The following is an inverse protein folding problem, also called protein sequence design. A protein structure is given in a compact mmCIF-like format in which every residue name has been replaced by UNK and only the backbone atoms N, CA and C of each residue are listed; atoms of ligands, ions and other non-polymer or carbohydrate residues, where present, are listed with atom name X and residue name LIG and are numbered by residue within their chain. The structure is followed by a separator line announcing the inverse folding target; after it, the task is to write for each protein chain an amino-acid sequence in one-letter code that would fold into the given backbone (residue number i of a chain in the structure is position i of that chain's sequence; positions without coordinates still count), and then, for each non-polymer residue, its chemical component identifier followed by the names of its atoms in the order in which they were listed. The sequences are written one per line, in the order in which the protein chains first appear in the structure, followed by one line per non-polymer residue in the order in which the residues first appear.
data_IF_927163617361
#
_entry.id   IF_927163617361
#
_cell.length_a   1.000
_cell.length_b   1.000
_cell.length_c   1.000
_cell.angle_alpha   90.00
_cell.angle_beta   90.00
_cell.angle_gamma   90.00
#
_symmetry.space_group_name_H-M   'P 1'
#
loop_
_entity.id
_entity.type
_entity.pdbx_description
1 polymer ?
#
# COMPACT_ATOMS: atom_id res chain seq x y z
N UNK A 1 1.62 -4.05 1.94
CA UNK A 1 2.41 -3.52 2.86
C UNK A 1 2.92 -4.36 3.72
N UNK A 2 2.60 -5.25 4.52
CA UNK A 2 3.30 -6.22 5.70
C UNK A 2 3.60 -7.23 4.93
N UNK A 3 5.02 -7.65 5.61
CA UNK A 3 5.67 -8.88 5.03
C UNK A 3 5.11 -10.26 5.84
N UNK A 4 3.99 -10.84 5.21
CA UNK A 4 3.49 -12.23 6.10
C UNK A 4 4.46 -13.21 6.87
N UNK A 5 5.52 -13.18 6.02
CA UNK A 5 6.57 -13.99 6.61
C UNK A 5 7.23 -13.10 8.02
N UNK A 6 7.43 -11.90 8.06
CA UNK A 6 7.57 -11.53 9.51
C UNK A 6 6.86 -11.46 10.58
N UNK A 7 5.19 -11.02 9.83
CA UNK A 7 4.03 -11.07 10.83
C UNK A 7 4.44 -12.31 11.66
N UNK A 8 4.51 -13.73 10.50
CA UNK A 8 4.43 -15.02 11.20
C UNK A 8 5.55 -15.07 12.26
N UNK A 9 6.76 -14.61 12.40
CA UNK A 9 7.88 -14.81 12.85
C UNK A 9 7.74 -13.93 14.19
N UNK A 10 7.54 -12.92 14.16
CA UNK A 10 6.97 -12.39 15.43
C UNK A 10 5.61 -13.20 16.17
N UNK A 11 4.87 -13.90 15.21
CA UNK A 11 4.20 -14.33 15.84
C UNK A 11 4.17 -15.54 16.43
N UNK A 12 5.10 -16.10 16.37
CA UNK A 12 6.05 -17.44 16.87
C UNK A 12 7.19 -17.26 17.76
N UNK A 13 8.11 -16.35 17.73
CA UNK A 13 9.05 -15.80 18.60
C UNK A 13 7.97 -15.80 20.21
N UNK A 14 7.87 -16.31 21.09
CA UNK A 14 6.63 -16.55 21.89
C UNK A 14 7.97 -16.59 23.63
N UNK A 15 8.71 -16.07 23.65
CA UNK A 15 9.90 -15.49 24.64
C UNK A 15 9.26 -14.41 25.46
N UNK A 16 9.39 -13.35 24.75
CA UNK A 16 9.12 -12.24 25.49
C UNK A 16 7.97 -11.12 24.91
N UNK A 17 7.23 -10.25 25.57
CA UNK A 17 6.52 -9.93 25.62
C UNK A 17 6.90 -8.78 23.85
N UNK A 18 5.31 -8.52 22.67
CA UNK A 18 6.24 -8.03 21.50
C UNK A 18 6.09 -6.50 21.56
N UNK A 19 7.36 -6.00 20.85
CA UNK A 19 7.62 -4.43 21.17
C UNK A 19 6.71 -3.43 20.85
N UNK A 20 6.01 -2.77 21.53
CA UNK A 20 4.58 -2.05 21.46
C UNK A 20 4.25 -1.25 20.14
N UNK A 21 5.62 -1.03 19.38
CA UNK A 21 4.82 -0.84 17.76
C UNK A 21 3.94 -1.52 16.86
N UNK A 22 4.73 -3.23 17.44
CA UNK A 22 4.20 -4.47 16.43
C UNK A 22 2.78 -4.77 17.32
N UNK A 23 2.46 -4.43 19.02
CA UNK A 23 1.23 -4.22 19.35
C UNK A 23 -0.20 -3.70 18.84
N UNK A 24 0.73 -1.96 18.96
CA UNK A 24 -0.63 -1.18 18.00
C UNK A 24 -0.56 -1.70 16.69
N UNK A 25 0.06 -2.12 15.98
CA UNK A 25 -0.10 -2.39 14.30
C UNK A 25 -1.17 -3.82 14.70
N UNK A 26 -0.94 -4.75 15.94
CA UNK A 26 -2.12 -6.02 15.86
C UNK A 26 -3.07 -5.46 16.31
N UNK A 27 -3.47 -4.26 16.96
CA UNK A 27 -4.54 -3.60 17.29
C UNK A 27 -5.70 -3.04 16.40
N UNK A 28 -4.49 -2.38 15.46
CA UNK A 28 -4.92 -1.70 14.35
C UNK A 28 -5.55 -2.70 13.07
N UNK A 29 -4.49 -4.09 12.95
CA UNK A 29 -5.60 -5.06 11.91
C UNK A 29 -6.53 -5.31 12.77
N UNK A 30 -6.86 -5.98 14.05
CA UNK A 30 -7.94 -6.36 14.24
C UNK A 30 -9.06 -5.07 14.02
N UNK A 31 -8.85 -3.81 14.54
CA UNK A 31 -10.08 -2.78 14.32
C UNK A 31 -10.43 -2.85 12.57
N UNK A 32 -9.47 -3.37 11.86
CA UNK A 32 -10.23 -3.61 10.51
C UNK A 32 -10.67 -4.86 10.05
N UNK A 33 -10.34 -6.17 10.81
CA UNK A 33 -10.85 -7.20 10.54
C UNK A 33 -11.92 -7.38 11.56
N UNK A 34 -12.04 -7.28 12.48
CA UNK A 34 -13.18 -7.49 13.20
C UNK A 34 -14.55 -7.04 12.67
N UNK A 35 -15.08 -8.31 12.70
CA UNK A 35 -16.75 -8.61 12.18
C UNK A 35 -17.69 -9.01 13.58
N UNK A 36 -18.55 -8.52 13.37
CA UNK A 36 -19.19 -9.27 14.78
C UNK A 36 -19.72 -10.67 14.62
N UNK A 37 -20.00 -11.12 13.41
CA UNK A 37 -20.26 -12.33 12.65
C UNK A 37 -18.97 -13.34 13.01
N UNK A 38 -18.30 -13.11 13.81
CA UNK A 38 -16.85 -14.01 13.54
C UNK A 38 -16.61 -14.56 15.09
N UNK A 39 -17.16 -13.74 15.80
CA UNK A 39 -17.49 -13.63 17.64
C UNK A 39 -18.41 -14.74 17.70
N UNK A 40 -17.99 -16.15 18.86
CA UNK A 40 -18.94 -16.53 19.39
C UNK A 40 -20.11 -16.05 19.99
N UNK A 41 -21.41 -16.79 19.99
CA UNK A 41 -22.52 -16.08 20.58
C UNK A 41 -22.24 -15.72 22.57
N UNK A 42 -21.18 -16.33 22.69
CA UNK A 42 -20.93 -16.41 24.35
C UNK A 42 -19.97 -15.03 24.72
N UNK A 43 -19.82 -14.30 23.99
CA UNK A 43 -18.59 -12.78 23.85
C UNK A 43 -19.54 -12.20 24.01
N UNK A 44 -19.63 -10.85 24.82
CA UNK A 44 -20.05 -9.59 24.82
C UNK A 44 -19.29 -9.17 23.77
N UNK A 45 -20.57 -8.46 22.68
CA UNK A 45 -19.76 -8.25 21.27
C UNK A 45 -18.85 -6.47 21.58
N UNK A 46 -17.95 -6.49 20.99
CA UNK A 46 -17.12 -5.43 21.68
C UNK A 46 -17.16 -4.10 20.76
N UNK A 47 -17.82 -3.50 20.95
CA UNK A 47 -17.89 -1.66 20.35
C UNK A 47 -16.77 -1.90 19.47
N UNK A 48 -16.92 -1.85 18.25
CA UNK A 48 -15.49 -1.40 17.05
C UNK A 48 -15.46 0.23 17.45
N UNK A 49 -16.42 0.76 17.55
CA UNK A 49 -15.89 2.47 18.20
C UNK A 49 -14.83 2.38 19.36
N UNK A 50 -15.67 1.75 20.39
CA UNK A 50 -14.39 1.45 21.95
C UNK A 50 -13.51 0.91 21.56
N UNK A 51 -13.06 -0.22 20.53
CA UNK A 51 -11.77 -0.62 20.26
C UNK A 51 -10.90 0.59 19.31
N UNK A 52 -11.46 1.23 18.81
CA UNK A 52 -10.58 2.25 17.95
C UNK A 52 -10.07 3.38 19.04
N UNK A 53 -11.18 4.03 19.89
CA UNK A 53 -10.81 4.72 20.81
C UNK A 53 -9.55 4.57 21.32
N UNK A 54 -9.63 3.30 22.13
CA UNK A 54 -8.94 2.15 22.88
C UNK A 54 -7.41 2.09 22.07
N UNK A 55 -7.27 1.48 21.03
CA UNK A 55 -6.09 1.99 19.92
C UNK A 55 -5.33 3.15 19.55
N UNK A 56 -6.36 4.18 19.20
CA UNK A 56 -5.84 5.62 19.37
C UNK A 56 -4.95 6.19 20.56
N UNK A 57 -5.48 5.70 21.35
CA UNK A 57 -5.16 6.46 22.95
C UNK A 57 -3.91 5.09 23.32
N UNK A 58 -4.19 4.28 23.06
CA UNK A 58 -2.46 3.39 23.39
C UNK A 58 -1.45 3.69 22.06
N UNK A 59 -2.14 3.95 20.37
CA UNK A 59 -1.05 4.90 19.93
C UNK A 59 -0.37 6.61 20.24
N UNK A 60 -1.28 6.70 20.86
CA UNK A 60 -0.70 8.21 20.94
C UNK A 60 0.03 8.06 22.37
N UNK A 61 -0.01 7.41 23.51
CA UNK A 61 0.97 7.14 24.58
C UNK A 61 2.56 6.52 24.10
N UNK A 62 2.83 5.40 22.89
CA UNK A 62 3.38 4.76 22.65
C UNK A 62 4.11 5.87 21.49
N UNK A 63 3.71 6.31 20.45
CA UNK A 63 4.21 7.71 19.78
C UNK A 63 4.49 8.65 20.59
N UNK A 64 3.94 9.29 21.71
CA UNK A 64 4.90 10.48 22.37
C UNK A 64 6.20 9.19 23.77
N UNK A 65 6.47 8.15 23.30
CA UNK A 65 7.63 7.37 24.61
C UNK A 65 8.48 6.80 23.36
N UNK A 66 8.12 6.41 22.00
CA UNK A 66 9.24 5.81 21.46
C UNK A 66 9.30 6.36 19.92
N UNK A 67 10.60 6.64 19.39
CA UNK A 67 10.96 7.09 17.84
C UNK A 67 9.89 6.50 17.31
N UNK A 68 9.71 6.85 16.02
CA UNK A 68 8.84 6.21 15.00
C UNK A 68 9.34 5.06 14.41
N UNK A 69 8.59 3.79 14.31
CA UNK A 69 8.91 2.30 13.84
C UNK A 69 8.34 2.03 12.84
N UNK A 70 8.42 1.39 11.55
CA UNK A 70 7.65 1.00 10.44
C UNK A 70 6.59 0.21 11.02
N UNK A 71 6.29 -0.67 12.34
CA UNK A 71 4.93 -0.56 12.63
C UNK A 71 4.35 0.28 13.06
N UNK A 72 4.38 1.31 13.60
CA UNK A 72 3.40 2.27 14.01
C UNK A 72 3.29 3.13 13.10
N UNK A 73 4.17 2.90 11.91
CA UNK A 73 3.85 4.22 10.65
C UNK A 73 2.47 2.97 10.09
N UNK A 74 2.93 1.67 9.75
CA UNK A 74 2.05 1.00 9.14
C UNK A 74 0.32 0.82 10.13
N UNK A 75 0.61 0.76 11.35
CA UNK A 75 -0.43 1.19 12.15
C UNK A 75 -1.53 2.39 12.21
N UNK A 76 -0.65 3.23 11.94
CA UNK A 76 -1.22 4.45 11.84
C UNK A 76 -1.84 4.58 10.39
N UNK A 77 -1.34 4.16 9.63
CA UNK A 77 -1.86 4.28 7.76
C UNK A 77 -3.32 3.18 7.97
N UNK A 78 -3.10 1.61 8.90
CA UNK A 78 -4.44 0.66 9.17
C UNK A 78 -5.58 2.35 9.74
N UNK A 79 -5.32 2.38 10.70
CA UNK A 79 -5.94 3.35 11.51
C UNK A 79 -6.75 4.73 10.70
N UNK A 80 -5.83 5.18 9.64
CA UNK A 80 -7.15 6.09 8.61
C UNK A 80 -7.57 6.04 7.64
N UNK A 81 -7.23 4.32 7.36
CA UNK A 81 -7.94 3.94 6.79
C UNK A 81 -9.50 3.52 6.88
N UNK A 82 -9.49 3.08 8.33
CA UNK A 82 -10.23 3.07 9.03
C UNK A 82 -11.39 4.45 9.51
N UNK A 83 -10.33 5.22 9.72
CA UNK A 83 -11.31 6.31 10.33
C UNK A 83 -11.85 7.05 8.53
N UNK A 84 -11.27 6.79 7.49
CA UNK A 84 -11.72 7.20 6.14
C UNK A 84 -13.05 6.42 6.04
N UNK A 85 -12.74 5.50 6.37
CA UNK A 85 -14.19 4.08 5.99
C UNK A 85 -15.12 4.36 6.63
N UNK A 86 -15.05 4.89 7.80
CA UNK A 86 -16.13 5.62 8.86
C UNK A 86 -16.75 7.09 9.12
N UNK A 87 -16.12 7.66 7.68
CA UNK A 87 -16.61 9.14 7.37
C UNK A 87 -16.02 10.55 8.33
N UNK A 88 -14.61 9.72 9.07
CA UNK A 88 -14.15 10.51 10.27
C UNK A 88 -13.07 11.21 9.03
N UNK A 89 -13.26 12.30 8.44
CA UNK A 89 -12.07 12.65 6.94
C UNK A 89 -10.98 13.49 7.73
N UNK A 90 -11.61 14.13 8.80
CA UNK A 90 -10.64 14.99 9.61
C UNK A 90 -9.49 14.43 9.91
N UNK A 91 -9.88 13.47 10.96
CA UNK A 91 -9.36 12.56 11.74
C UNK A 91 -8.08 11.29 10.45
N UNK A 92 -8.59 10.92 9.80
CA UNK A 92 -8.17 10.17 8.71
C UNK A 92 -7.20 11.36 7.97
N UNK A 93 -7.07 12.66 7.54
CA UNK A 93 -6.75 13.74 6.74
C UNK A 93 -5.22 13.53 8.03
N UNK A 94 -5.52 13.63 9.60
CA UNK A 94 -4.43 14.29 10.31
C UNK A 94 -3.60 12.75 10.32
N UNK A 95 -4.07 11.64 10.22
CA UNK A 95 -3.50 10.61 10.46
C UNK A 95 -2.45 10.43 9.68
N UNK A 96 -2.89 10.57 8.08
CA UNK A 96 -2.41 10.45 7.60
C UNK A 96 -1.18 11.09 7.06
N UNK A 97 -1.27 12.77 7.25
CA UNK A 97 -0.22 13.36 7.74
C UNK A 97 0.71 12.92 8.66
N UNK A 98 0.50 12.22 10.17
CA UNK A 98 1.23 11.89 10.68
C UNK A 98 1.66 10.56 10.38
N UNK A 99 1.73 9.40 9.49
CA UNK A 99 2.35 8.68 8.47
C UNK A 99 3.54 9.20 7.74
N UNK A 100 3.34 10.22 7.28
CA UNK A 100 3.88 10.83 6.35
C UNK A 100 5.33 11.30 7.29
N UNK A 101 4.76 11.99 8.27
CA UNK A 101 6.03 12.77 9.11
C UNK A 101 6.65 12.11 9.90
N UNK A 102 6.68 10.81 10.93
CA UNK A 102 6.62 9.42 10.53
C UNK A 102 7.56 8.70 10.06
N UNK A 103 7.13 8.70 8.35
CA UNK A 103 8.00 8.05 7.65
C UNK A 103 9.13 9.02 7.01
N UNK A 104 9.33 9.89 7.26
CA UNK A 104 10.33 10.84 6.54
C UNK A 104 11.38 10.55 8.21
N UNK A 105 11.13 11.04 9.46
CA UNK A 105 11.47 10.68 10.21
C UNK A 105 12.74 8.74 10.84
N UNK A 106 11.78 8.01 10.16
CA UNK A 106 12.08 7.03 9.71
C UNK A 106 13.24 6.52 8.49
N UNK A 107 13.13 7.09 7.63
CA UNK A 107 13.54 7.60 6.31
C UNK A 107 12.68 6.35 5.40
N UNK A 108 11.88 5.97 5.40
CA UNK A 108 11.53 4.74 4.81
C UNK A 108 10.65 5.40 2.97
N UNK A 109 10.93 6.89 3.10
CA UNK A 109 10.43 7.58 2.07
C UNK A 109 11.78 7.70 1.06
N UNK A 110 13.02 7.36 1.46
CA UNK A 110 14.47 6.76 0.67
C UNK A 110 14.24 5.25 0.23
N UNK A 111 13.52 4.66 0.78
CA UNK A 111 13.77 3.27 1.07
C UNK A 111 13.98 1.99 -0.23
N UNK A 112 14.98 1.88 -0.86
CA UNK A 112 15.12 1.17 -2.81
C UNK A 112 15.56 -0.37 -1.68
N UNK A 113 14.91 -1.03 -2.16
CA UNK A 113 15.02 -2.55 -2.24
C UNK A 113 16.08 -3.36 -3.50
N UNK A 114 17.22 -3.46 -3.25
CA UNK A 114 17.79 -4.11 -4.83
C UNK A 114 18.17 -5.65 -4.57
N UNK A 115 18.18 -5.98 -5.87
CA UNK A 115 18.61 -7.09 -5.87
C UNK A 115 19.66 -8.30 -5.51
N UNK A 116 20.33 -7.35 -4.64
CA UNK A 116 21.56 -7.86 -4.71
C UNK A 116 21.73 -7.97 -3.20
N UNK A 117 20.84 -6.93 -2.32
CA UNK A 117 20.66 -7.12 -1.05
C UNK A 117 20.18 -8.99 -0.18
N UNK A 118 20.86 -9.26 1.26
CA UNK A 118 20.22 -10.18 1.10
C UNK A 118 19.06 -10.79 1.74
N UNK A 119 18.18 -11.72 1.43
CA UNK A 119 16.69 -12.00 1.80
C UNK A 119 16.02 -11.55 2.39
N UNK A 120 16.53 -10.81 3.77
CA UNK A 120 15.71 -10.20 4.78
C UNK A 120 16.17 -8.65 4.76
N UNK A 121 17.01 -8.37 4.44
CA UNK A 121 17.27 -6.75 4.26
C UNK A 121 16.42 -6.57 3.02
N UNK A 122 16.71 -7.44 1.90
CA UNK A 122 15.40 -6.86 0.71
C UNK A 122 14.28 -6.97 1.11
N UNK A 123 13.60 -8.24 1.50
CA UNK A 123 11.97 -8.02 2.53
C UNK A 123 11.65 -6.73 3.40
N UNK A 124 12.89 -5.82 4.26
CA UNK A 124 12.49 -5.34 4.78
C UNK A 124 12.11 -3.75 4.37
N UNK A 125 13.38 -3.85 3.02
CA UNK A 125 13.06 -2.65 2.23
C UNK A 125 12.04 -2.59 1.62
N UNK A 126 12.00 -3.38 1.00
CA UNK A 126 10.36 -3.76 0.16
C UNK A 126 8.92 -3.41 1.28
N UNK A 127 9.30 -4.03 2.41
CA UNK A 127 7.91 -3.66 3.25
C UNK A 127 8.23 -2.08 3.41
N UNK A 128 9.05 -1.26 3.60
CA UNK A 128 9.32 0.22 4.20
C UNK A 128 9.14 0.83 2.18
N UNK A 129 9.55 0.49 1.63
CA UNK A 129 8.91 1.15 -0.15
C UNK A 129 7.34 0.49 -0.17
N UNK A 130 7.06 -0.63 0.14
CA UNK A 130 5.36 -0.42 -0.01
C UNK A 130 4.62 0.42 1.18
N UNK A 131 5.31 0.81 2.47
CA UNK A 131 4.35 1.34 3.59
C UNK A 131 4.43 3.01 2.53
N UNK A 132 5.80 3.49 2.15
CA UNK A 132 6.04 4.74 1.78
C UNK A 132 4.81 4.34 0.59
N UNK A 133 4.70 3.63 -0.32
CA UNK A 133 4.16 4.12 -1.43
C UNK A 133 2.18 4.19 -1.02
N UNK A 134 2.00 3.35 0.08
CA UNK A 134 0.54 3.09 0.44
C UNK A 134 0.39 4.60 1.19
N UNK A 135 0.86 4.91 1.88
CA UNK A 135 0.86 6.55 2.52
C UNK A 135 0.75 7.56 1.51
N UNK A 136 1.46 7.52 -0.32
CA UNK A 136 1.11 8.06 -1.29
C UNK A 136 -0.21 7.99 -1.96
N UNK A 137 -0.80 6.41 -1.86
CA UNK A 137 -1.97 6.09 -2.11
C UNK A 137 -2.72 7.31 -1.73
N UNK A 138 -2.52 6.87 -0.08
CA UNK A 138 -3.94 7.42 0.20
C UNK A 138 -4.00 8.94 0.69
N UNK A 139 -3.41 9.34 0.52
CA UNK A 139 -3.36 11.49 0.52
C UNK A 139 -3.65 11.24 -0.70
N UNK A 140 -2.88 10.62 -1.97
CA UNK A 140 -3.79 11.28 -3.17
C UNK A 140 -4.94 10.59 -3.64
N UNK A 141 -5.55 9.46 -3.14
CA UNK A 141 -6.83 9.00 -3.59
C UNK A 141 -7.89 8.69 -2.87
N UNK A 142 -7.80 8.82 -1.48
CA UNK A 142 -8.29 8.87 -0.26
C UNK A 142 -9.21 10.12 -0.15
N UNK A 143 -9.07 11.20 -1.13
CA UNK A 143 -9.30 12.83 -1.15
C UNK A 143 -10.33 12.85 -1.70
N UNK A 144 -11.35 13.01 -1.40
CA UNK A 144 -12.19 14.36 -0.79
C UNK A 144 -12.05 15.58 -1.44
N UNK A 145 -10.60 15.87 -0.66
CA UNK A 145 -9.88 16.45 -1.53
C UNK A 145 -9.50 17.67 -2.51
N UNK A 146 -9.41 16.71 -3.66
CA UNK A 146 -9.88 17.51 -5.09
C UNK A 146 -11.06 18.09 -5.02
N UNK A 147 -11.72 18.22 -4.31
CA UNK A 147 -13.06 19.13 -4.09
C UNK A 147 -12.53 20.48 -3.39
N UNK A 148 -11.99 20.12 -2.29
CA UNK A 148 -10.42 20.91 -1.48
C UNK A 148 -9.70 21.39 -2.02
N UNK A 149 -9.31 20.76 -3.17
CA UNK A 149 -7.36 21.91 -3.55
C UNK A 149 -8.46 22.98 -4.72
N UNK A 150 -9.60 22.55 -5.21
CA UNK A 150 -9.97 23.99 -5.54
C UNK A 150 -10.78 25.29 -4.46
N UNK A 151 -10.46 25.09 -3.11
CA UNK A 151 -10.12 25.94 -1.83
C UNK A 151 -9.23 26.21 -1.39
N UNK A 152 -8.23 26.29 -1.68
CA UNK A 152 -7.00 26.45 -1.21
C UNK A 152 -6.90 25.95 0.02
N UNK A 153 -7.58 25.26 0.46
CA UNK A 153 -7.55 25.60 1.82
C UNK A 153 -6.61 23.92 2.83
N UNK A 154 -6.74 23.34 1.84
CA UNK A 154 -5.54 22.13 2.18
C UNK A 154 -4.66 22.02 1.54
N UNK A 155 -3.43 22.34 1.36
CA UNK A 155 -1.64 21.94 1.07
C UNK A 155 -1.74 20.64 1.19
N UNK A 156 -1.14 19.89 0.03
CA UNK A 156 -0.60 17.76 0.23
C UNK A 156 0.00 18.41 1.68
N UNK A 157 0.24 17.31 2.46
CA UNK A 157 0.51 17.14 3.46
C UNK A 157 2.54 16.76 3.34
N UNK A 158 2.89 15.88 2.22
CA UNK A 158 3.69 16.12 1.31
C UNK A 158 4.40 16.79 0.56
N UNK A 159 5.63 17.16 1.40
CA UNK A 159 6.39 18.54 0.03
C UNK A 159 6.23 17.86 -1.25
N UNK A 160 6.01 18.35 -2.77
CA UNK A 160 6.21 17.97 -3.43
C UNK A 160 7.43 17.15 -3.76
N UNK A 161 7.43 15.96 -3.09
CA UNK A 161 8.59 14.61 -3.20
C UNK A 161 8.96 14.36 -4.70
N UNK A 162 9.85 14.72 -5.24
CA UNK A 162 9.99 13.83 -6.54
C UNK A 162 10.10 12.79 -6.63
N UNK A 163 8.98 12.32 -6.80
CA UNK A 163 8.49 10.82 -7.08
C UNK A 163 9.64 9.79 -7.47
N UNK A 164 10.15 8.91 -6.71
CA UNK A 164 11.27 8.13 -7.28
C UNK A 164 10.57 7.11 -8.35
N UNK A 165 11.01 6.34 -9.54
CA UNK A 165 10.11 5.18 -10.27
C UNK A 165 10.19 4.29 -8.89
N UNK A 166 8.54 3.69 -8.50
CA UNK A 166 8.41 2.82 -8.25
C UNK A 166 9.13 1.10 -8.45
N UNK A 167 9.83 0.94 -7.50
CA UNK A 167 10.44 -1.10 -8.06
C UNK A 167 9.23 -1.54 -8.39
N UNK A 168 8.44 -1.64 -8.29
CA UNK A 168 7.29 -2.71 -8.65
C UNK A 168 6.87 -1.85 -10.29
N UNK A 169 8.00 -1.74 -11.06
CA UNK A 169 7.71 -1.91 -12.65
C UNK A 169 7.70 -3.13 -13.71
N UNK A 170 8.03 -4.13 -12.75
CA UNK A 170 7.53 -5.60 -13.05
C UNK A 170 6.66 -5.67 -12.65
N UNK A 171 5.50 -5.44 -14.11
CA UNK A 171 3.92 -5.80 -14.05
C UNK A 171 3.95 -7.45 -13.95
N UNK A 172 3.51 -8.09 -13.27
CA UNK A 172 3.25 -9.35 -13.29
C UNK A 172 3.54 -10.21 -14.55
N UNK A 173 4.84 -10.67 -14.62
CA UNK A 173 4.99 -11.28 -15.58
C UNK A 173 4.17 -12.49 -15.83
N UNK A 174 3.00 -12.53 -17.04
CA UNK A 174 1.91 -13.22 -17.67
C UNK A 174 2.21 -14.74 -17.03
N UNK A 175 2.07 -15.47 -15.86
CA UNK A 175 2.45 -16.95 -16.13
C UNK A 175 1.62 -17.81 -17.65
N UNK A 176 0.80 -17.06 -17.80
CA UNK A 176 0.40 -17.96 -18.89
C UNK A 176 1.41 -17.61 -20.56
N UNK A 177 2.38 -18.61 -19.60
CA UNK A 177 3.00 -19.65 -20.87
C UNK A 177 2.09 -20.68 -21.22
N UNK A 178 1.38 -20.21 -22.75
CA UNK A 178 0.59 -21.23 -23.18
C UNK A 178 2.46 -22.50 -24.00
N UNK A 179 1.84 -23.62 -22.87
CA UNK A 179 2.73 -24.37 -23.58
C UNK A 179 2.11 -25.08 -24.59
N UNK A 180 2.73 -25.40 -25.89
CA UNK A 180 2.30 -26.19 -26.86
C UNK A 180 2.22 -27.75 -27.14
N UNK A 181 0.59 -28.46 -26.52
CA UNK A 181 0.83 -29.62 -26.19
C UNK A 181 1.72 -30.17 -27.38
N UNK A 182 2.38 -31.16 -27.15
CA UNK A 182 3.09 -32.60 -28.17
C UNK A 182 4.65 -32.47 -27.58
N UNK A 183 4.41 -33.51 -26.40
CA UNK A 183 5.45 -34.65 -26.19
C UNK A 183 5.79 -35.36 -25.14
N UNK A 184 5.73 -36.38 -25.29
CA UNK A 184 5.57 -37.37 -23.35
C UNK A 184 6.49 -37.16 -22.41
N UNK A 185 6.21 -37.62 -21.30
CA UNK A 185 6.74 -37.90 -19.98
C UNK A 185 7.87 -38.46 -19.82
N UNK A 186 8.87 -37.85 -19.02
CA UNK A 186 9.84 -38.14 -18.47
C UNK A 186 9.81 -37.64 -16.85
N UNK A 187 9.49 -38.53 -16.03
CA UNK A 187 9.36 -38.10 -14.61
C UNK A 187 11.01 -38.41 -14.29
N UNK A 188 10.92 -37.45 -13.12
CA UNK A 188 12.19 -37.19 -12.49
C UNK A 188 11.61 -36.05 -11.19
N UNK A 189 11.90 -37.00 -10.00
CA UNK A 189 11.55 -36.53 -8.85
C UNK A 189 11.53 -34.88 -8.24
N UNK A 190 10.94 -34.33 -6.92
CA UNK A 190 10.66 -33.55 -6.47
C UNK A 190 11.49 -32.33 -6.34
N UNK A 191 10.73 -31.34 -6.72
CA UNK A 191 10.99 -30.49 -5.72
C UNK A 191 9.88 -29.56 -5.22
N UNK A 192 9.76 -28.71 -4.39
CA UNK A 192 8.59 -28.60 -3.12
C UNK A 192 7.70 -28.13 -4.01
N UNK A 193 6.35 -27.78 -3.53
CA UNK A 193 5.32 -26.99 -4.17
C UNK A 193 5.22 -25.47 -3.54
N UNK A 194 5.28 -24.51 -4.45
CA UNK A 194 5.23 -23.45 -4.76
C UNK A 194 3.73 -23.06 -4.90
N UNK A 195 2.67 -23.36 -3.46
CA UNK A 195 1.71 -23.45 -3.85
C UNK A 195 1.56 -21.91 -2.94
N UNK A 196 1.00 -21.07 -3.91
CA UNK A 196 0.03 -19.59 -4.02
C UNK A 196 -0.02 -18.93 -3.15
N UNK A 197 0.12 -17.56 -3.34
CA UNK A 197 -0.53 -16.42 -4.22
C UNK A 197 0.44 -15.01 -3.97
N UNK A 198 0.97 -15.02 -5.60
CA UNK A 198 1.52 -14.09 -6.06
C UNK A 198 1.06 -13.06 -6.34
N UNK A 199 -1.09 -12.87 -5.95
CA UNK A 199 -1.94 -12.39 -7.50
C UNK A 199 -1.76 -11.17 -6.52
N UNK A 200 -1.88 -11.09 -5.85
CA UNK A 200 -2.28 -9.55 -4.17
C UNK A 200 -0.91 -8.87 -4.68
N UNK A 201 0.41 -9.21 -4.71
CA UNK A 201 1.34 -7.96 -4.95
C UNK A 201 1.85 -7.60 -6.63
N UNK A 202 0.97 -8.56 -7.56
CA UNK A 202 0.55 -8.11 -8.53
C UNK A 202 -0.31 -6.66 -8.61
N UNK A 203 -1.57 -6.89 -8.09
CA UNK A 203 -2.61 -5.15 -7.86
C UNK A 203 -2.22 -4.07 -6.81
N UNK A 204 -1.46 -4.14 -5.56
CA UNK A 204 -0.49 -3.47 -5.77
C UNK A 204 0.43 -2.35 -5.97
N UNK A 205 1.14 -3.41 -7.03
CA UNK A 205 2.05 -2.98 -7.88
C UNK A 205 1.64 -1.59 -9.22
N UNK A 206 0.26 -2.60 -9.66
CA UNK A 206 -0.38 -1.67 -10.38
C UNK A 206 -1.02 -0.39 -9.79
N UNK A 207 -1.49 -0.41 -8.47
CA UNK A 207 -2.06 0.62 -8.22
C UNK A 207 -0.63 1.90 -8.02
N UNK A 208 -0.23 1.09 -7.29
CA UNK A 208 1.64 2.13 -7.22
C UNK A 208 1.69 2.70 -8.82
N UNK A 209 1.71 2.09 -10.03
CA UNK A 209 2.11 2.99 -11.31
C UNK A 209 1.01 3.36 -11.67
N UNK A 210 -0.28 3.15 -11.29
CA UNK A 210 -1.06 4.19 -11.72
C UNK A 210 -0.93 5.88 -10.55
N UNK A 211 -0.84 5.62 -9.55
CA UNK A 211 -0.69 6.80 -9.10
C UNK A 211 0.06 7.53 -9.08
N UNK A 212 1.85 6.81 -9.80
CA UNK A 212 2.79 7.40 -10.34
C UNK A 212 2.97 8.56 -11.60
N UNK A 213 1.82 7.35 -12.63
CA UNK A 213 1.45 8.05 -13.88
C UNK A 213 0.37 9.61 -13.44
N UNK A 214 -0.13 9.36 -12.67
CA UNK A 214 -1.20 10.63 -12.25
C UNK A 214 -0.68 11.76 -12.00
N UNK A 215 0.20 11.34 -11.64
CA UNK A 215 1.55 12.49 -10.66
C UNK A 215 2.05 13.33 -11.79
N UNK A 216 2.52 12.54 -12.85
CA UNK A 216 3.50 12.62 -13.60
C UNK A 216 2.44 13.68 -14.76
N UNK A 217 0.66 13.34 -15.05
CA UNK A 217 0.01 14.25 -15.95
C UNK A 217 -0.06 14.94 -15.14
N UNK A 218 -0.42 15.62 -13.75
CA UNK A 218 -0.35 16.80 -13.14
C UNK A 218 0.51 17.27 -13.46
N UNK A 219 1.96 17.07 -13.04
CA UNK A 219 3.05 17.82 -13.15
C UNK A 219 3.16 18.25 -14.61
N UNK A 220 3.00 17.34 -15.64
CA UNK A 220 3.08 17.88 -17.06
C UNK A 220 2.00 19.17 -17.43
N UNK A 221 0.87 19.13 -16.91
CA UNK A 221 -0.22 20.33 -17.01
C UNK A 221 0.28 21.66 -16.44
N UNK A 222 1.28 21.21 -15.39
CA UNK A 222 1.25 22.83 -14.62
C UNK A 222 3.01 23.32 -15.83
N UNK A 223 3.16 22.61 -16.20
CA UNK A 223 4.28 23.56 -17.25
C UNK A 223 4.00 24.34 -18.20
N UNK A 224 5.01 25.15 -18.28
CA UNK A 224 4.94 26.49 -19.02
C UNK A 224 4.91 26.06 -20.83
N UNK A 225 5.93 25.37 -20.84
CA UNK A 225 6.28 24.88 -22.19
C UNK A 225 5.51 24.27 -23.04
N UNK A 226 4.91 24.55 -24.65
CA UNK A 226 3.45 23.86 -24.32
C UNK A 226 4.57 22.61 -25.81
N UNK A 227 5.84 22.58 -26.07
CA UNK A 227 6.12 21.59 -26.70
C UNK A 227 6.53 20.70 -26.00
N UNK A 228 6.93 21.07 -24.57
CA UNK A 228 7.69 20.08 -23.85
C UNK A 228 6.48 19.35 -22.76
N UNK A 229 5.53 19.99 -22.51
CA UNK A 229 3.95 19.83 -22.30
C UNK A 229 3.44 18.35 -22.96
N UNK A 230 3.45 18.60 -23.80
CA UNK A 230 2.58 17.86 -25.37
C UNK A 230 3.57 17.01 -25.59
N UNK A 231 4.83 16.59 -25.25
CA UNK A 231 5.88 15.74 -25.97
C UNK A 231 5.83 14.76 -24.47
N UNK A 232 5.72 15.77 -23.33
CA UNK A 232 5.52 14.72 -21.95
C UNK A 232 3.93 14.07 -21.91
N UNK A 233 2.83 14.72 -21.99
CA UNK A 233 1.89 14.52 -22.08
C UNK A 233 1.10 13.00 -23.36
N UNK A 234 1.76 13.58 -24.43
CA UNK A 234 1.89 12.05 -25.44
C UNK A 234 2.65 10.86 -25.07
N UNK A 235 3.80 11.25 -24.24
CA UNK A 235 4.34 9.90 -23.46
C UNK A 235 3.59 8.93 -22.31
N UNK A 236 2.90 9.77 -21.78
CA UNK A 236 1.81 9.50 -20.74
C UNK A 236 0.92 8.74 -20.85
N UNK A 237 0.28 9.23 -22.03
CA UNK A 237 -0.91 8.52 -22.65
C UNK A 237 -0.60 6.88 -23.30
N UNK A 238 0.43 7.30 -23.82
CA UNK A 238 0.87 6.16 -24.08
C UNK A 238 1.28 4.84 -23.34
N UNK A 239 1.84 5.46 -22.02
CA UNK A 239 2.49 4.43 -20.97
C UNK A 239 0.97 4.22 -19.96
N UNK A 240 0.02 5.17 -19.71
CA UNK A 240 -1.13 5.13 -19.36
C UNK A 240 -2.10 3.47 -20.01
N UNK A 241 -2.39 3.87 -21.72
CA UNK A 241 -2.86 2.55 -22.37
C UNK A 241 -2.75 1.49 -22.20
N UNK A 242 -0.99 1.44 -22.33
CA UNK A 242 0.02 -0.05 -21.82
C UNK A 242 -0.60 -0.34 -20.81
N UNK A 243 -0.27 0.53 -19.39
CA UNK A 243 -0.51 -0.38 -18.11
C UNK A 243 -1.99 -0.18 -17.98
N UNK A 244 -3.12 0.24 -18.37
CA UNK A 244 -4.48 -0.12 -18.16
C UNK A 244 -4.94 -1.36 -19.31
N UNK A 245 -4.27 -1.90 -20.59
CA UNK A 245 -4.17 -2.60 -21.24
C UNK A 245 -3.86 -3.82 -20.54
N UNK A 246 -2.36 -3.92 -19.88
CA UNK A 246 -2.23 -5.07 -19.03
C UNK A 246 -3.01 -5.26 -17.81
N UNK A 247 -3.12 -4.39 -17.04
CA UNK A 247 -4.22 -4.69 -16.16
C UNK A 247 -5.56 -5.39 -16.68
N UNK A 248 -6.15 -4.40 -17.36
CA UNK A 248 -7.83 -5.23 -18.33
C UNK A 248 -7.72 -6.73 -19.06
N UNK A 249 -6.18 -7.20 -18.99
CA UNK A 249 -6.35 -8.25 -19.60
C UNK A 249 -5.76 -9.39 -18.44
N UNK A 250 -5.51 -8.64 -17.35
CA UNK A 250 -4.85 -9.77 -16.37
C UNK A 250 -6.31 -9.42 -15.10
N UNK A 251 -7.11 -8.86 -15.42
CA UNK A 251 -8.48 -8.86 -14.65
C UNK A 251 -9.54 -9.48 -15.15
N UNK A 252 -9.75 -9.72 -16.47
CA UNK A 252 -10.34 -11.07 -16.85
C UNK A 252 -11.81 -10.39 -17.15
N UNK A 253 -12.29 -8.96 -16.79
CA UNK A 253 -13.49 -8.49 -16.02
C UNK A 253 -14.24 -8.62 -14.99
N UNK A 254 -13.26 -9.67 -14.14
CA UNK A 254 -13.84 -9.74 -12.71
C UNK A 254 -13.53 -8.70 -11.96
N UNK A 255 -14.01 -7.86 -10.93
CA UNK A 255 -13.65 -6.94 -10.18
C UNK A 255 -12.67 -7.41 -9.25
N UNK A 256 -12.20 -6.98 -8.33
CA UNK A 256 -11.17 -7.33 -7.38
C UNK A 256 -9.76 -6.51 -7.27
N UNK A 257 -8.91 -7.08 -7.07
CA UNK A 257 -7.50 -6.27 -6.44
C UNK A 257 -7.09 -5.49 -7.24
N UNK A 258 -7.62 -5.31 -8.67
CA UNK A 258 -7.34 -4.31 -9.74
C UNK A 258 -8.04 -3.24 -9.79
N UNK A 259 -9.38 -3.47 -9.11
CA UNK A 259 -9.86 -2.36 -9.58
C UNK A 259 -9.95 -0.55 -9.06
N UNK A 260 -9.20 -0.63 -7.81
CA UNK A 260 -8.11 0.89 -7.40
C UNK A 260 -7.37 1.01 -8.39
N UNK A 261 -6.72 0.38 -9.05
CA UNK A 261 -5.52 0.74 -10.43
C UNK A 261 -6.45 1.68 -11.14
N UNK A 262 -7.52 0.56 -11.59
CA UNK A 262 -8.31 1.25 -12.82
C UNK A 262 -8.73 2.49 -12.87
N UNK A 263 -9.17 2.24 -11.71
CA UNK A 263 -10.22 3.71 -10.98
C UNK A 263 -8.87 5.16 -11.47
N UNK A 264 -7.63 4.64 -10.59
CA UNK A 264 -6.85 5.37 -10.90
C UNK A 264 -6.43 5.86 -12.32
N UNK A 265 -6.25 5.45 -12.91
CA UNK A 265 -5.59 5.27 -14.49
C UNK A 265 -7.22 5.40 -15.73
N UNK A 266 -7.86 5.78 -15.32
CA UNK A 266 -9.58 6.06 -15.81
C UNK A 266 -9.88 7.70 -15.50
N UNK A 267 -8.79 8.03 -14.74
CA UNK A 267 -9.12 9.16 -14.24
C UNK A 267 -8.11 10.38 -15.06
#
# INVERSE_FOLDING_TARGET
MLSRSRVNRYLRDHGAPPPAGFSILLLSMCLITYHQDLVPPSAHPLDQETLYVTTKTLFGLVQASFPPSLHLIQATLIMATYEYANGKIHDAFASIGLCARMGYAARIDTAQAEQKMEDEEYLEAQEKSNTWWSILICERYDSPLRLWRKVDMYRTVLCETDLKQPLSTRLPRNTTGHRPKGSPRQRVGSSAKSETDDSDAGGFACIVQATYLSDQVVKALDMADFESRYNQLYGLDCALRTVLAVIMDQSQGRGGVYCTAIIVLLR
#
